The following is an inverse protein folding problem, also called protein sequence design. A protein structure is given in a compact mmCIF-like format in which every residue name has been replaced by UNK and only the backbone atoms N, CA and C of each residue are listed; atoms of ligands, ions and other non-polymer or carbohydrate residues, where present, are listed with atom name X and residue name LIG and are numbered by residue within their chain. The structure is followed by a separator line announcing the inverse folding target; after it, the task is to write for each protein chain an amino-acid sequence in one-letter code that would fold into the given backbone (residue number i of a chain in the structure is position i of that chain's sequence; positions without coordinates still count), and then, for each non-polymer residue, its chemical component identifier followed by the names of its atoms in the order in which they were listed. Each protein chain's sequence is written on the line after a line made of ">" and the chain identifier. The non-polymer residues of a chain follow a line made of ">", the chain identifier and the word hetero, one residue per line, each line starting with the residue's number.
data_IF_064109492344
#
_entry.id   IF_064109492344
#
_cell.length_a   1.000
_cell.length_b   1.000
_cell.length_c   1.000
_cell.angle_alpha   90.00
_cell.angle_beta   90.00
_cell.angle_gamma   90.00
#
_symmetry.space_group_name_H-M   'P 1'
#
loop_
_entity.id
_entity.type
_entity.pdbx_description
1 polymer ?
#
# COMPACT_ATOMS: atom_id res chain seq x y z
N UNK A 1 -14.53 -47.17 -69.30
CA UNK A 1 -14.08 -47.40 -68.11
C UNK A 1 -13.59 -46.01 -67.61
N UNK A 2 -14.10 -44.96 -67.03
CA UNK A 2 -13.87 -43.39 -66.73
C UNK A 2 -13.98 -43.57 -65.29
N UNK A 3 -13.01 -44.02 -64.19
CA UNK A 3 -13.07 -43.02 -63.10
C UNK A 3 -12.96 -41.73 -62.85
N UNK A 4 -13.80 -40.65 -62.50
CA UNK A 4 -13.63 -39.56 -61.71
C UNK A 4 -13.47 -39.67 -60.42
N UNK A 5 -12.18 -38.91 -59.70
CA UNK A 5 -11.87 -38.84 -58.76
C UNK A 5 -12.30 -37.66 -58.38
N UNK A 6 -13.58 -37.15 -56.98
CA UNK A 6 -14.42 -36.41 -56.77
C UNK A 6 -12.80 -36.09 -55.46
N UNK A 7 -12.22 -34.68 -55.45
CA UNK A 7 -11.51 -33.75 -54.46
C UNK A 7 -12.96 -33.31 -53.38
N UNK A 8 -12.74 -34.02 -52.45
CA UNK A 8 -13.90 -32.92 -51.51
C UNK A 8 -12.61 -31.65 -51.05
N UNK A 9 -12.54 -30.63 -51.21
CA UNK A 9 -11.85 -29.37 -49.99
C UNK A 9 -12.88 -29.41 -48.59
N UNK A 10 -12.32 -29.36 -48.27
CA UNK A 10 -12.83 -29.25 -46.47
C UNK A 10 -12.53 -27.53 -46.34
N UNK A 11 -13.13 -26.98 -46.57
CA UNK A 11 -12.50 -25.40 -46.00
C UNK A 11 -12.68 -25.22 -44.22
N UNK A 12 -11.40 -25.48 -43.30
CA UNK A 12 -11.31 -25.41 -41.97
C UNK A 12 -11.30 -23.64 -41.85
N UNK A 13 -12.59 -23.44 -41.43
CA UNK A 13 -12.85 -21.95 -41.30
C UNK A 13 -12.43 -21.94 -39.70
N UNK A 14 -11.10 -20.95 -40.06
CA UNK A 14 -10.21 -20.49 -38.24
C UNK A 14 -11.21 -19.55 -37.74
N UNK A 15 -12.01 -19.75 -36.70
CA UNK A 15 -12.50 -18.85 -35.74
C UNK A 15 -11.18 -18.55 -35.10
N UNK A 16 -10.91 -17.22 -35.35
CA UNK A 16 -9.93 -16.24 -34.82
C UNK A 16 -10.40 -15.84 -33.55
N UNK A 17 -10.57 -16.53 -32.34
CA UNK A 17 -10.91 -15.83 -31.16
C UNK A 17 -9.76 -14.89 -30.80
N UNK A 18 -10.56 -13.46 -31.02
CA UNK A 18 -10.43 -12.62 -30.70
C UNK A 18 -10.88 -12.25 -29.13
N UNK A 19 -9.93 -12.79 -28.09
CA UNK A 19 -9.48 -12.43 -27.01
C UNK A 19 -9.36 -11.15 -26.85
N UNK A 20 -10.42 -10.56 -26.13
CA UNK A 20 -10.74 -9.23 -25.25
C UNK A 20 -9.72 -9.67 -24.17
N UNK A 21 -8.48 -9.37 -24.07
CA UNK A 21 -7.83 -8.71 -23.30
C UNK A 21 -8.49 -7.95 -22.62
N UNK A 22 -9.15 -8.25 -21.44
CA UNK A 22 -9.86 -6.94 -20.60
C UNK A 22 -8.76 -6.15 -20.39
N UNK A 23 -8.30 -4.79 -20.88
CA UNK A 23 -7.17 -4.25 -19.96
C UNK A 23 -8.03 -3.96 -18.98
N UNK A 24 -7.11 -4.88 -17.59
CA UNK A 24 -6.73 -4.22 -16.51
C UNK A 24 -6.52 -3.30 -16.24
N UNK A 25 -7.57 -2.04 -15.56
CA UNK A 25 -7.20 -1.10 -15.04
C UNK A 25 -6.30 0.09 -15.87
N UNK A 26 -7.42 0.78 -15.99
CA UNK A 26 -6.90 2.31 -16.19
C UNK A 26 -5.67 2.45 -15.15
N UNK A 27 -4.50 2.92 -15.38
CA UNK A 27 -3.78 3.27 -14.07
C UNK A 27 -4.14 4.59 -14.14
N UNK A 28 -4.96 4.95 -12.96
CA UNK A 28 -5.60 6.45 -12.44
C UNK A 28 -4.25 6.46 -12.35
N UNK A 29 -4.12 8.19 -13.10
CA UNK A 29 -2.77 9.20 -13.41
C UNK A 29 -2.37 9.26 -12.43
N UNK A 30 -1.46 9.38 -11.46
CA UNK A 30 -1.00 9.47 -10.28
C UNK A 30 -0.27 10.47 -10.44
N UNK A 31 -0.61 11.90 -9.90
CA UNK A 31 0.28 13.24 -9.30
C UNK A 31 1.68 12.99 -9.52
N UNK A 32 2.25 13.86 -10.67
CA UNK A 32 3.97 13.67 -9.87
C UNK A 32 3.99 15.23 -8.74
N UNK A 33 4.62 14.04 -8.13
CA UNK A 33 4.55 14.77 -6.51
C UNK A 33 6.13 15.81 -6.37
N UNK A 34 6.77 16.06 -7.36
CA UNK A 34 8.06 16.45 -7.38
C UNK A 34 8.97 16.73 -5.58
N UNK A 35 9.26 15.39 -5.61
CA UNK A 35 9.77 15.24 -4.36
C UNK A 35 10.78 15.78 -3.47
N UNK A 36 11.72 16.18 -3.13
CA UNK A 36 12.71 16.62 -2.94
C UNK A 36 13.90 14.79 -2.86
N UNK A 37 15.05 15.08 -3.49
CA UNK A 37 16.14 14.01 -3.56
C UNK A 37 16.24 13.00 -1.87
N UNK A 38 16.25 13.89 -0.77
CA UNK A 38 15.97 12.70 0.22
C UNK A 38 14.61 12.37 0.87
N UNK A 39 13.57 12.57 0.41
CA UNK A 39 12.11 11.95 0.51
C UNK A 39 12.03 10.66 -0.68
N UNK A 40 13.33 10.45 -1.79
CA UNK A 40 13.12 9.63 -2.45
C UNK A 40 13.53 8.14 -2.18
N UNK A 41 12.74 7.02 -2.30
CA UNK A 41 12.93 5.73 -1.72
C UNK A 41 14.60 5.55 -2.47
N UNK A 42 15.32 5.05 -1.32
CA UNK A 42 16.67 4.45 -1.19
C UNK A 42 16.92 3.69 -0.55
N UNK A 43 18.12 2.92 -1.31
CA UNK A 43 18.63 1.19 -0.08
C UNK A 43 19.74 2.16 0.66
N UNK A 44 19.21 1.73 1.66
CA UNK A 44 20.45 1.92 2.59
C UNK A 44 21.71 0.86 3.42
N UNK A 45 22.46 0.83 3.98
CA UNK A 45 22.59 -0.06 4.79
C UNK A 45 21.97 0.00 6.09
N UNK A 46 21.95 -0.96 7.12
CA UNK A 46 21.18 -0.96 8.29
C UNK A 46 22.59 -1.62 9.64
N UNK A 47 22.50 -0.73 10.51
CA UNK A 47 23.31 -1.27 11.41
C UNK A 47 22.84 -2.31 12.55
N UNK A 48 21.95 -2.18 12.65
CA UNK A 48 21.45 -3.52 13.84
C UNK A 48 20.37 -4.72 12.63
N UNK A 49 21.12 -5.72 13.58
CA UNK A 49 20.45 -7.03 12.77
C UNK A 49 19.42 -7.64 12.97
N UNK A 50 18.68 -6.72 11.86
CA UNK A 50 17.18 -7.37 11.68
C UNK A 50 17.10 -8.14 10.63
N UNK A 51 16.38 -8.93 11.28
CA UNK A 51 15.53 -10.19 10.13
C UNK A 51 14.98 -9.51 9.03
N UNK A 52 15.93 -9.97 7.49
CA UNK A 52 15.01 -10.09 6.29
C UNK A 52 13.88 -9.77 6.23
N UNK A 53 13.28 -9.43 5.10
CA UNK A 53 12.03 -9.08 5.03
C UNK A 53 10.78 -9.22 5.64
N UNK A 54 10.82 -7.85 6.49
CA UNK A 54 10.23 -7.30 7.78
C UNK A 54 10.31 -5.55 7.49
N UNK A 55 9.14 -5.10 7.88
CA UNK A 55 8.60 -3.45 8.15
C UNK A 55 8.97 -2.97 9.05
N UNK A 56 9.45 -1.89 8.70
CA UNK A 56 9.96 -1.92 10.54
C UNK A 56 9.80 -0.32 9.99
N UNK A 57 9.29 0.89 11.56
CA UNK A 57 8.94 2.06 11.15
C UNK A 57 9.50 2.89 12.37
N UNK A 58 10.14 3.60 11.98
CA UNK A 58 10.91 4.53 13.16
C UNK A 58 10.39 5.36 13.20
N UNK A 59 9.24 5.87 14.43
CA UNK A 59 8.66 7.35 13.96
C UNK A 59 9.81 8.68 13.95
N UNK A 60 10.07 8.92 15.06
CA UNK A 60 11.61 9.85 14.98
C UNK A 60 12.83 10.37 13.84
N UNK A 61 12.65 9.23 13.32
CA UNK A 61 13.48 9.26 11.94
C UNK A 61 12.39 10.02 10.44
N UNK A 62 11.04 9.56 10.78
CA UNK A 62 10.10 9.31 9.94
C UNK A 62 10.75 8.13 8.87
N UNK A 63 11.01 7.26 9.01
CA UNK A 63 11.41 6.18 8.18
C UNK A 63 10.72 5.10 8.04
N UNK A 64 10.00 4.34 7.20
CA UNK A 64 9.62 2.70 6.97
C UNK A 64 10.97 2.20 6.21
N UNK A 65 11.43 0.94 6.55
CA UNK A 65 12.18 -0.13 6.03
C UNK A 65 11.78 -1.22 5.68
N UNK A 66 12.06 -1.78 4.46
CA UNK A 66 11.78 -2.97 3.88
C UNK A 66 13.38 -3.17 4.27
N UNK A 67 13.58 -4.64 5.01
CA UNK A 67 14.10 -5.06 5.02
C UNK A 67 14.83 -6.43 4.11
N UNK A 68 16.04 -6.22 4.05
CA UNK A 68 16.74 -7.63 2.70
C UNK A 68 17.97 -8.07 3.06
N UNK A 69 18.01 -8.87 2.26
CA UNK A 69 20.00 -10.02 3.31
C UNK A 69 20.64 -9.01 3.34
N UNK A 70 21.56 -9.32 3.42
CA UNK A 70 22.71 -8.37 3.45
C UNK A 70 23.14 -7.21 4.58
N UNK A 71 22.15 -7.14 5.52
CA UNK A 71 21.90 -5.80 6.00
C UNK A 71 21.72 -4.60 5.61
N UNK A 72 20.80 -4.85 4.68
CA UNK A 72 20.63 -3.56 3.74
C UNK A 72 18.91 -3.23 3.93
N UNK A 73 18.49 -2.15 3.99
CA UNK A 73 17.09 -1.58 3.59
C UNK A 73 16.31 -1.09 2.46
N UNK A 74 15.50 -1.34 2.03
CA UNK A 74 14.60 -0.08 1.39
C UNK A 74 14.10 1.16 2.40
N UNK A 75 14.47 2.11 2.47
CA UNK A 75 14.10 2.91 3.38
C UNK A 75 12.99 4.43 2.26
N UNK A 76 11.77 4.47 2.83
CA UNK A 76 10.80 5.40 2.60
C UNK A 76 10.54 6.11 3.47
N UNK A 77 10.62 7.55 3.24
CA UNK A 77 10.18 8.58 3.98
C UNK A 77 8.48 8.56 4.46
N UNK A 78 8.26 8.65 6.11
CA UNK A 78 6.68 8.42 5.91
C UNK A 78 5.84 9.34 6.75
N UNK A 79 5.10 9.69 6.66
CA UNK A 79 4.48 10.71 7.75
C UNK A 79 3.44 9.61 8.69
N UNK A 80 3.43 9.87 10.08
CA UNK A 80 3.47 8.79 10.71
C UNK A 80 2.37 9.77 12.09
N UNK A 81 1.71 8.49 13.00
CA UNK A 81 0.68 9.44 14.12
C UNK A 81 1.07 10.37 14.88
N UNK A 82 -0.04 11.12 15.03
CA UNK A 82 -0.18 12.44 15.95
C UNK A 82 0.50 11.72 17.45
N UNK A 83 1.36 12.20 18.24
CA UNK A 83 1.47 12.10 19.61
C UNK A 83 0.26 11.47 19.67
N UNK A 84 0.32 10.62 20.84
CA UNK A 84 -0.74 10.03 21.27
C UNK A 84 -1.83 9.37 20.75
N UNK A 85 -1.74 9.36 19.54
CA UNK A 85 -2.24 8.39 18.65
C UNK A 85 -1.06 7.43 17.64
N UNK A 86 -0.02 7.22 17.80
CA UNK A 86 0.64 6.37 17.17
C UNK A 86 1.00 4.98 18.41
N UNK A 87 0.32 3.87 17.84
CA UNK A 87 0.74 2.97 18.88
C UNK A 87 1.82 1.84 18.43
N UNK A 88 2.82 1.51 19.06
CA UNK A 88 3.85 0.85 18.53
C UNK A 88 3.58 -0.23 19.27
N UNK A 89 4.42 -1.39 18.52
CA UNK A 89 4.19 -3.03 18.63
C UNK A 89 4.05 -3.59 17.65
N UNK A 90 4.53 -5.26 17.64
CA UNK A 90 4.15 -6.15 16.71
C UNK A 90 3.11 -6.04 15.74
N UNK A 91 3.07 -6.52 14.67
CA UNK A 91 2.23 -6.38 13.95
C UNK A 91 2.29 -7.68 12.75
N UNK A 92 1.37 -8.08 11.74
CA UNK A 92 1.60 -8.76 10.08
C UNK A 92 0.64 -8.27 9.62
N UNK A 93 1.21 -8.41 8.06
CA UNK A 93 0.19 -7.91 6.88
C UNK A 93 -0.96 -8.82 6.70
N UNK A 94 -1.79 -8.72 7.83
CA UNK A 94 -3.25 -9.22 7.35
C UNK A 94 -4.19 -9.44 6.41
N UNK A 95 -4.21 -8.24 5.94
CA UNK A 95 -4.62 -8.33 4.33
C UNK A 95 -3.88 -7.08 3.08
N UNK A 96 -4.11 -6.83 2.18
CA UNK A 96 -3.47 -5.94 0.67
C UNK A 96 -4.58 -5.11 0.15
N UNK A 97 -5.05 -4.38 0.29
CA UNK A 97 -5.57 -3.64 -1.32
C UNK A 97 -5.33 -2.55 -1.94
N UNK A 98 -5.75 -2.54 -3.01
CA UNK A 98 -6.02 -2.08 -3.86
C UNK A 98 -6.73 -0.90 -3.85
N UNK A 99 -6.93 0.24 -4.21
CA UNK A 99 -7.86 1.40 -4.34
C UNK A 99 -8.81 0.95 -2.98
N UNK A 100 -8.02 1.28 -1.85
CA UNK A 100 -9.17 0.71 -0.69
C UNK A 100 -10.22 1.71 -0.27
N UNK A 101 -11.66 1.15 -0.25
CA UNK A 101 -12.48 1.85 0.87
C UNK A 101 -12.14 2.59 1.57
N UNK A 102 -12.73 3.72 2.57
CA UNK A 102 -12.05 3.90 3.65
C UNK A 102 -13.36 4.89 4.60
N UNK A 103 -13.86 4.57 5.85
CA UNK A 103 -14.62 5.17 6.70
C UNK A 103 -13.89 5.10 8.35
N UNK A 104 -13.65 6.01 8.47
CA UNK A 104 -13.65 6.98 9.62
C UNK A 104 -13.79 5.83 10.92
N UNK A 105 -12.75 5.70 11.50
CA UNK A 105 -12.86 4.74 12.84
C UNK A 105 -13.93 5.98 14.16
N UNK A 106 -14.25 4.56 14.61
CA UNK A 106 -15.27 5.19 15.87
C UNK A 106 -14.29 6.35 16.32
N UNK A 107 -13.68 6.11 16.75
CA UNK A 107 -12.68 7.21 17.58
C UNK A 107 -12.33 8.43 16.78
N UNK A 108 -12.25 8.21 15.35
CA UNK A 108 -11.98 9.35 14.70
C UNK A 108 -13.06 10.35 14.92
N UNK A 109 -14.68 9.72 14.69
CA UNK A 109 -15.79 10.41 14.96
C UNK A 109 -16.02 11.01 16.17
N UNK A 110 -15.70 10.53 17.14
CA UNK A 110 -15.76 10.56 18.35
C UNK A 110 -14.48 11.98 18.78
N UNK A 111 -13.43 12.09 18.40
CA UNK A 111 -12.48 13.11 18.41
C UNK A 111 -12.56 14.51 17.36
N UNK A 112 -13.04 14.20 16.56
CA UNK A 112 -13.03 15.34 15.44
C UNK A 112 -14.41 15.00 14.46
N UNK A 113 -15.30 15.39 15.11
CA UNK A 113 -16.64 14.72 14.48
C UNK A 113 -17.00 16.17 13.04
N UNK A 114 -16.93 17.27 13.75
CA UNK A 114 -16.81 18.16 12.37
C UNK A 114 -15.81 18.03 11.39
N UNK A 115 -14.85 16.92 11.51
CA UNK A 115 -14.04 16.77 10.23
C UNK A 115 -14.34 14.95 9.77
N UNK A 116 -14.93 14.30 10.49
CA UNK A 116 -15.20 13.59 9.56
C UNK A 116 -16.64 12.65 9.80
N UNK A 117 -18.11 13.52 10.46
CA UNK A 117 -19.11 13.13 10.52
C UNK A 117 -19.77 13.17 8.99
N UNK A 118 -19.26 14.16 7.96
CA UNK A 118 -19.41 13.82 6.29
C UNK A 118 -19.30 12.76 5.74
N UNK A 119 -18.78 11.65 6.63
CA UNK A 119 -17.44 10.44 5.89
C UNK A 119 -18.21 9.35 7.03
N UNK A 120 -19.04 9.42 7.65
CA UNK A 120 -19.71 8.01 8.37
C UNK A 120 -19.83 7.21 7.64
N UNK A 121 -20.79 7.58 6.60
CA UNK A 121 -21.09 6.31 5.79
C UNK A 121 -20.21 5.84 4.35
N UNK A 122 -18.70 6.28 4.68
CA UNK A 122 -17.63 5.78 3.93
C UNK A 122 -17.45 6.90 2.76
N UNK A 123 -15.79 6.14 2.32
CA UNK A 123 -15.85 6.71 0.81
C UNK A 123 -15.44 5.87 -0.14
N UNK A 124 -15.61 5.58 -1.45
CA UNK A 124 -14.80 4.62 -1.99
C UNK A 124 -13.55 4.96 -2.56
N UNK A 125 -12.72 3.84 -2.94
CA UNK A 125 -11.63 3.66 -3.33
C UNK A 125 -11.65 4.94 -4.28
N UNK A 126 -10.16 5.90 -4.15
CA UNK A 126 -9.60 6.87 -5.61
C UNK A 126 -8.85 7.65 -5.10
N UNK A 127 -8.30 8.46 -6.19
CA UNK A 127 -7.44 9.24 -5.89
C UNK A 127 -7.80 10.34 -4.46
N UNK A 128 -9.34 10.91 -4.35
CA UNK A 128 -9.22 11.48 -2.74
C UNK A 128 -9.96 10.46 -2.08
N UNK A 129 -9.58 9.87 -1.97
CA UNK A 129 -9.63 8.67 -0.84
C UNK A 129 -8.32 8.98 0.15
N UNK A 130 -8.52 8.85 1.60
CA UNK A 130 -7.39 9.37 2.42
C UNK A 130 -5.93 8.34 2.91
N UNK A 131 -6.91 6.84 1.64
CA UNK A 131 -6.19 5.57 1.82
C UNK A 131 -4.78 5.51 0.64
N UNK A 132 -5.34 6.40 -0.46
CA UNK A 132 -4.42 6.61 -1.84
C UNK A 132 -5.21 5.09 -2.29
N UNK A 133 -3.65 4.43 -3.32
CA UNK A 133 -4.02 3.98 -4.00
C UNK A 133 -3.66 2.43 -3.38
N UNK A 134 -2.72 2.28 -2.64
CA UNK A 134 -2.86 0.56 -1.75
C UNK A 134 -2.68 0.87 -0.61
N UNK A 135 -3.04 -0.08 0.14
CA UNK A 135 -3.02 -0.09 2.06
C UNK A 135 -2.68 -2.12 2.33
N UNK A 136 -1.75 -1.59 2.82
CA UNK A 136 -1.17 -2.87 4.03
C UNK A 136 -1.95 -2.80 5.21
N UNK A 137 -2.52 -4.02 5.61
CA UNK A 137 -3.17 -3.91 6.73
C UNK A 137 -2.68 -4.52 7.71
N UNK A 138 -2.74 -4.00 9.24
CA UNK A 138 -2.09 -4.12 10.43
C UNK A 138 -2.65 -4.91 11.22
N UNK A 139 -2.38 -6.61 11.48
CA UNK A 139 -2.99 -7.05 12.06
C UNK A 139 -1.94 -8.04 13.26
N UNK A 140 -3.25 -7.65 14.40
CA UNK A 140 -2.06 -8.84 15.39
C UNK A 140 -2.85 -10.28 15.26
N UNK A 141 -2.01 -11.11 16.02
CA UNK A 141 -2.02 -12.51 16.50
C UNK A 141 -3.32 -12.06 17.55
N UNK A 142 -4.63 -13.12 17.64
CA UNK A 142 -5.97 -12.93 18.57
C UNK A 142 -6.60 -11.97 18.22
N UNK A 143 -6.35 -10.93 17.96
CA UNK A 143 -7.17 -9.66 17.72
C UNK A 143 -7.72 -9.33 16.28
N UNK A 144 -7.10 -10.13 15.46
CA UNK A 144 -7.29 -9.60 13.93
C UNK A 144 -7.62 -8.00 13.53
N UNK A 145 -7.87 -7.47 12.97
CA UNK A 145 -7.64 -6.09 12.36
C UNK A 145 -7.41 -5.06 13.55
N UNK A 146 -6.47 -4.31 13.52
CA UNK A 146 -6.40 -3.18 14.11
C UNK A 146 -6.94 -1.92 13.71
N UNK A 147 -7.06 -1.47 12.60
CA UNK A 147 -7.56 -0.49 11.74
C UNK A 147 -6.27 0.69 12.05
N UNK A 148 -4.82 -0.52 11.73
CA UNK A 148 -3.78 0.38 11.43
C UNK A 148 -3.48 0.21 10.18
N UNK A 149 -2.66 1.10 9.53
CA UNK A 149 -2.37 0.66 8.16
C UNK A 149 -1.19 1.54 7.71
N UNK A 150 -0.21 0.57 6.67
CA UNK A 150 0.61 1.31 6.03
C UNK A 150 -0.03 1.81 4.87
N UNK A 151 -0.07 2.80 4.37
CA UNK A 151 -0.89 3.34 2.78
C UNK A 151 -0.97 4.44 2.24
N UNK A 152 -1.31 4.38 1.19
CA UNK A 152 -0.76 6.05 0.13
C UNK A 152 -1.35 7.21 0.69
N UNK A 153 -0.84 7.81 0.10
CA UNK A 153 -1.50 9.81 0.08
C UNK A 153 -1.36 10.18 -0.97
N UNK A 154 -2.05 11.50 -1.14
CA UNK A 154 -2.19 12.58 -2.68
C UNK A 154 -1.48 13.85 -1.88
N UNK A 155 -1.32 13.66 -0.85
CA UNK A 155 -0.64 14.60 -0.15
C UNK A 155 0.79 14.60 0.31
N UNK A 156 1.63 14.88 -0.60
CA UNK A 156 3.31 14.52 0.42
C UNK A 156 3.60 16.03 0.82
N UNK A 157 2.83 16.54 1.69
CA UNK A 157 3.19 17.78 2.36
C UNK A 157 3.10 16.77 4.07
N UNK A 158 2.87 15.42 4.08
CA UNK A 158 2.58 15.02 5.03
C UNK A 158 3.52 14.27 5.38
N UNK A 159 4.22 13.53 4.57
CA UNK A 159 5.65 13.10 4.75
C UNK A 159 6.51 14.14 5.70
N UNK A 160 7.17 13.19 6.54
CA UNK A 160 8.47 13.17 7.64
C UNK A 160 7.54 14.27 8.78
N UNK A 161 5.90 13.83 9.18
CA UNK A 161 5.20 15.05 9.92
C UNK A 161 4.60 13.99 10.63
N UNK A 162 3.68 14.09 11.93
CA UNK A 162 3.05 13.81 12.78
C UNK A 162 2.13 14.03 12.80
N UNK A 163 1.12 13.17 11.96
CA UNK A 163 -0.24 14.13 11.01
C UNK A 163 -1.21 12.90 11.17
N UNK A 164 -1.05 11.81 11.48
CA UNK A 164 -2.35 11.06 10.98
C UNK A 164 -2.73 10.44 12.26
N UNK A 165 -4.06 9.62 12.04
CA UNK A 165 -4.90 8.78 13.26
C UNK A 165 -3.32 7.42 13.82
N UNK A 166 -2.65 7.30 13.90
CA UNK A 166 -1.76 6.19 14.09
C UNK A 166 -1.47 5.72 12.86
N UNK A 167 -1.66 5.41 11.88
CA UNK A 167 -1.12 4.92 10.51
C UNK A 167 0.41 5.77 10.02
N UNK A 168 1.38 4.87 9.12
CA UNK A 168 2.34 5.25 8.51
C UNK A 168 1.52 5.66 7.02
N UNK A 169 2.01 6.11 6.55
CA UNK A 169 1.57 7.17 5.13
C UNK A 169 2.88 7.60 4.02
N UNK A 170 2.75 6.92 2.83
CA UNK A 170 3.19 7.12 1.66
C UNK A 170 2.72 7.74 0.88
N UNK A 171 3.12 8.54 0.12
CA UNK A 171 2.87 8.90 -1.59
C UNK A 171 2.71 7.86 -2.26
N UNK A 172 1.54 8.19 -3.42
CA UNK A 172 1.20 6.71 -3.97
C UNK A 172 2.03 6.07 -4.81
N UNK A 173 2.66 6.42 -5.32
CA UNK A 173 3.88 5.64 -6.24
C UNK A 173 4.57 4.75 -5.61
N UNK A 174 5.64 5.51 -4.24
CA UNK A 174 6.13 5.12 -3.47
C UNK A 174 5.72 3.69 -2.64
N UNK A 175 4.20 4.03 -2.42
CA UNK A 175 3.42 2.97 -1.52
C UNK A 175 2.98 1.85 -2.46
N UNK A 176 2.89 2.06 -3.88
CA UNK A 176 2.54 0.88 -5.06
C UNK A 176 4.10 -0.35 -5.37
N UNK A 177 5.10 0.56 -4.90
CA UNK A 177 6.48 0.01 -4.83
C UNK A 177 6.82 -0.95 -3.52
N UNK A 178 6.15 -0.10 -2.27
CA UNK A 178 6.06 -1.12 -1.06
C UNK A 178 5.38 -2.25 -1.39
N UNK A 179 4.16 -2.02 -2.20
CA UNK A 179 3.32 -3.10 -1.61
C UNK A 179 3.55 -4.05 -2.61
N UNK A 180 4.28 -4.35 -3.78
CA UNK A 180 4.44 -5.01 -4.78
C UNK A 180 5.82 -6.21 -3.90
N UNK A 181 6.49 -5.07 -3.27
CA UNK A 181 7.64 -6.08 -2.43
C UNK A 181 7.11 -6.87 -1.37
N UNK A 182 6.10 -6.33 0.04
CA UNK A 182 5.92 -6.65 1.05
C UNK A 182 5.11 -7.78 0.36
N UNK A 183 4.53 -9.47 0.93
CA UNK A 183 4.07 -10.46 0.73
C UNK A 183 2.84 -10.65 2.27
N UNK A 184 1.93 -10.87 1.94
CA UNK A 184 1.45 -11.30 3.22
C UNK A 184 2.29 -11.91 4.22
N UNK A 185 1.37 -11.66 5.35
CA UNK A 185 2.21 -12.64 6.92
C UNK A 185 3.06 -11.64 7.39
N UNK A 186 3.69 -10.78 6.92
CA UNK A 186 4.76 -10.08 6.72
C UNK A 186 5.08 -9.27 7.85
N UNK A 187 5.96 -9.74 9.05
CA UNK A 187 6.36 -8.99 10.22
C UNK A 187 6.38 -7.66 10.36
N UNK A 188 5.63 -6.69 11.20
CA UNK A 188 5.58 -5.36 11.06
C UNK A 188 5.59 -4.83 12.34
N UNK A 189 7.09 -4.22 12.38
CA UNK A 189 7.30 -3.55 14.13
C UNK A 189 7.50 -1.91 13.91
N UNK A 190 6.27 -1.63 14.28
CA UNK A 190 6.01 0.01 14.59
C UNK A 190 6.91 0.45 16.01
N UNK A 191 7.87 0.70 16.07
CA UNK A 191 8.91 1.38 17.13
C UNK A 191 8.25 2.20 18.17
N UNK A 192 8.66 2.23 19.71
CA UNK A 192 8.36 3.54 19.99
C UNK A 192 9.23 4.79 19.76
N UNK A 193 8.28 5.79 20.04
CA UNK A 193 9.33 6.59 19.86
C UNK A 193 10.50 7.22 20.94
N UNK A 194 11.42 7.89 20.32
CA UNK A 194 11.99 8.09 21.74
C UNK A 194 11.15 9.04 23.19
N UNK A 195 11.73 8.86 23.77
CA UNK A 195 11.37 9.55 25.00
C UNK A 195 11.74 10.51 25.72
#
# INVERSE_FOLDING_TARGET
>A
MHRRNFISGTIATAIAATGNLAKAHSSRELPDYNLPEEMLPRTVRIREDLAPFELHVFPDEFGLYWTMPGNVARRYVVGVGRPGLYVPGEFYIGAKKEWPSWTPTPGMLRREPNVYAKWAGGMAGGINNPLGARALYLFRPGRGDTFLRVHGTNNPKTLGRRVSNGCARLVNDQMIDLYNRVPMETRVVLHPPSV
#
